data_IF_367549299355
#
_entry.id   IF_367549299355
#
_cell.length_a   1.000
_cell.length_b   1.000
_cell.length_c   1.000
_cell.angle_alpha   90.00
_cell.angle_beta   90.00
_cell.angle_gamma   90.00
#
_symmetry.space_group_name_H-M   'P 1'
#
loop_
_entity.id
_entity.type
_entity.pdbx_description
1 polymer ?
#
# COMPACT_ATOMS: atom_id res chain seq x y z
N UNK A 1 11.86 8.79 -10.51
CA UNK A 1 10.67 7.87 -10.87
C UNK A 1 11.75 6.58 -11.15
N UNK A 2 11.19 6.10 -9.54
CA UNK A 2 11.66 4.92 -9.27
C UNK A 2 10.96 3.53 -9.28
N UNK A 3 11.43 2.92 -10.55
CA UNK A 3 11.02 1.27 -10.43
C UNK A 3 11.73 0.44 -9.48
N UNK A 4 11.53 -0.28 -8.85
CA UNK A 4 11.85 -1.26 -7.97
C UNK A 4 11.53 -2.77 -8.11
N UNK A 5 12.33 -3.47 -8.13
CA UNK A 5 12.36 -4.68 -8.86
C UNK A 5 12.84 -5.72 -7.46
N UNK A 6 11.39 -6.79 -7.49
CA UNK A 6 11.42 -7.78 -6.33
C UNK A 6 12.17 -9.37 -7.42
N UNK A 7 11.88 -10.43 -6.35
CA UNK A 7 12.35 -11.81 -7.29
C UNK A 7 11.23 -11.88 -8.28
N UNK A 8 9.88 -11.71 -7.89
CA UNK A 8 8.54 -11.84 -8.74
C UNK A 8 8.15 -10.74 -9.36
N UNK A 9 8.32 -9.47 -8.44
CA UNK A 9 7.48 -8.38 -9.30
C UNK A 9 8.33 -7.35 -9.88
N UNK A 10 7.73 -6.68 -10.89
CA UNK A 10 8.27 -5.20 -10.94
C UNK A 10 7.42 -4.33 -10.63
N UNK A 11 7.75 -3.41 -9.66
CA UNK A 11 7.01 -2.60 -8.86
C UNK A 11 7.23 -0.80 -9.88
N UNK A 12 6.37 -0.47 -10.69
CA UNK A 12 6.39 0.83 -11.64
C UNK A 12 5.56 1.55 -11.33
N UNK A 13 5.56 2.88 -11.38
CA UNK A 13 4.52 3.99 -11.44
C UNK A 13 3.40 3.89 -12.02
N UNK A 14 2.35 3.71 -11.44
CA UNK A 14 0.86 3.67 -12.00
C UNK A 14 0.75 4.25 -13.20
N UNK A 15 0.13 4.35 -14.41
CA UNK A 15 -0.13 5.06 -15.29
C UNK A 15 -0.93 5.15 -15.57
N UNK A 16 -1.92 5.78 -16.89
CA UNK A 16 -3.36 5.84 -17.61
C UNK A 16 -3.53 4.50 -17.97
N UNK A 17 -2.95 3.59 -18.35
CA UNK A 17 -2.87 2.10 -19.45
C UNK A 17 -3.31 1.23 -18.49
N UNK A 18 -3.05 1.42 -17.22
CA UNK A 18 -2.97 0.38 -16.00
C UNK A 18 -4.86 -0.13 -15.90
N UNK A 19 -5.67 1.35 -16.26
CA UNK A 19 -6.85 1.67 -15.69
C UNK A 19 -8.44 0.23 -15.85
N UNK A 20 -7.84 -0.04 -16.94
CA UNK A 20 -8.69 -1.44 -17.15
C UNK A 20 -8.32 -2.32 -16.05
N UNK A 21 -7.60 -2.90 -16.28
CA UNK A 21 -7.27 -3.60 -14.99
C UNK A 21 -7.28 -3.16 -13.49
N UNK A 22 -7.21 -2.23 -13.19
CA UNK A 22 -7.51 -1.08 -11.72
C UNK A 22 -8.34 -0.82 -11.70
N UNK A 23 -9.50 -0.78 -12.30
CA UNK A 23 -11.09 -0.47 -12.73
C UNK A 23 -11.46 -2.34 -12.49
N UNK A 24 -11.47 -3.25 -13.43
CA UNK A 24 -11.44 -4.49 -12.79
C UNK A 24 -10.84 -4.96 -11.54
N UNK A 25 -9.99 -4.71 -10.69
CA UNK A 25 -9.87 -5.42 -9.55
C UNK A 25 -10.78 -3.92 -8.59
N UNK A 26 -10.97 -3.12 -8.96
CA UNK A 26 -11.62 -2.62 -7.72
C UNK A 26 -13.20 -2.44 -7.73
N UNK A 27 -13.39 -3.16 -8.90
CA UNK A 27 -15.09 -3.67 -9.18
C UNK A 27 -15.28 -4.71 -8.39
N UNK A 28 -14.19 -5.54 -7.66
CA UNK A 28 -14.34 -6.60 -6.71
C UNK A 28 -14.92 -6.25 -5.81
N UNK A 29 -15.84 -7.18 -4.94
CA UNK A 29 -16.50 -6.11 -3.53
C UNK A 29 -15.55 -7.26 -2.71
N UNK A 30 -14.87 -7.82 -2.65
CA UNK A 30 -13.83 -8.91 -1.57
C UNK A 30 -12.63 -7.83 -1.81
N UNK A 31 -11.99 -7.54 -2.20
CA UNK A 31 -11.04 -6.04 -2.50
C UNK A 31 -11.67 -4.79 -2.25
N UNK A 32 -12.59 -4.53 -2.73
CA UNK A 32 -12.94 -3.10 -1.95
C UNK A 32 -13.43 -3.16 -0.39
N UNK A 33 -14.15 -4.02 -0.08
CA UNK A 33 -14.43 -4.25 1.07
C UNK A 33 -13.01 -4.27 2.44
N UNK A 34 -12.03 -4.14 2.02
CA UNK A 34 -10.81 -4.68 2.48
C UNK A 34 -9.55 -3.03 2.43
N UNK A 35 -10.53 -1.97 1.96
CA UNK A 35 -9.82 -0.58 1.75
C UNK A 35 -10.47 0.09 2.56
N UNK A 36 -8.98 0.69 3.63
CA UNK A 36 -9.81 1.68 4.60
C UNK A 36 -10.06 3.01 4.01
N UNK A 37 -9.64 3.57 3.04
CA UNK A 37 -9.95 4.23 2.17
C UNK A 37 -10.63 4.25 0.72
N UNK A 38 -11.79 3.39 0.97
CA UNK A 38 -12.61 3.05 -0.05
C UNK A 38 -12.88 4.41 -1.15
N UNK A 39 -12.94 4.50 -2.33
CA UNK A 39 -13.31 5.24 -3.29
C UNK A 39 -14.99 4.99 -4.19
N UNK A 40 -15.35 3.77 -3.40
CA UNK A 40 -16.40 3.61 -4.14
C UNK A 40 -16.19 1.96 -5.60
N UNK A 41 -16.49 1.63 -6.32
CA UNK A 41 -16.25 0.06 -7.05
C UNK A 41 -16.71 0.61 -8.37
N UNK A 42 -17.30 1.72 -8.78
CA UNK A 42 -17.67 2.44 -10.60
C UNK A 42 -15.92 2.69 -10.87
N UNK A 43 -16.31 2.43 -12.61
CA UNK A 43 -15.48 2.96 -13.03
C UNK A 43 -14.90 4.52 -12.54
N UNK A 44 -15.79 5.31 -12.74
CA UNK A 44 -15.62 6.65 -12.53
C UNK A 44 -14.96 7.00 -11.21
N UNK A 45 -15.53 5.93 -10.58
CA UNK A 45 -14.58 5.76 -8.98
C UNK A 45 -12.95 5.38 -8.89
N UNK A 46 -12.76 4.34 -9.50
CA UNK A 46 -11.52 3.89 -10.19
C UNK A 46 -10.60 4.93 -10.98
N UNK A 47 -11.42 5.59 -11.69
CA UNK A 47 -10.66 6.45 -12.55
C UNK A 47 -10.32 7.79 -11.81
N UNK A 48 -10.83 8.55 -10.78
CA UNK A 48 -10.25 9.30 -9.92
C UNK A 48 -9.51 8.40 -8.77
N UNK A 49 -9.38 7.37 -8.01
CA UNK A 49 -8.66 7.35 -7.19
C UNK A 49 -7.00 6.87 -8.02
N UNK A 50 -6.76 6.22 -9.65
CA UNK A 50 -6.02 6.10 -9.99
C UNK A 50 -4.88 7.42 -10.55
N UNK A 51 -5.73 8.27 -10.67
CA UNK A 51 -5.44 9.73 -10.86
C UNK A 51 -4.56 10.33 -9.57
N UNK A 52 -5.85 10.07 -8.31
CA UNK A 52 -5.37 10.22 -7.36
C UNK A 52 -3.81 9.83 -6.94
N UNK A 53 -3.23 8.72 -7.15
CA UNK A 53 -2.30 8.11 -7.21
C UNK A 53 -1.30 8.77 -8.18
N UNK A 54 -1.08 9.13 -9.40
CA UNK A 54 -0.47 9.31 -10.27
C UNK A 54 -0.24 10.94 -9.74
N UNK A 55 -1.43 11.60 -9.19
CA UNK A 55 -1.32 13.49 -9.10
C UNK A 55 -0.44 13.63 -7.82
N UNK A 56 -0.51 12.32 -6.79
CA UNK A 56 0.55 12.20 -5.29
C UNK A 56 1.92 11.72 -5.65
N UNK A 57 2.10 11.61 -6.66
CA UNK A 57 3.37 11.22 -7.56
C UNK A 57 4.30 12.44 -8.08
N UNK A 58 3.25 13.20 -8.57
CA UNK A 58 4.17 14.03 -8.94
C UNK A 58 3.91 15.24 -8.02
N UNK A 59 2.83 15.35 -7.16
CA UNK A 59 2.80 16.62 -5.85
C UNK A 59 4.13 15.86 -4.46
N UNK A 60 4.11 14.22 -4.15
CA UNK A 60 5.12 14.51 -3.62
C UNK A 60 6.43 13.68 -3.97
N UNK A 61 6.81 12.92 -5.08
CA UNK A 61 7.93 12.48 -5.86
C UNK A 61 7.47 11.22 -5.40
N UNK A 62 6.53 10.43 -4.84
CA UNK A 62 6.38 8.82 -4.63
C UNK A 62 4.96 8.60 -4.47
N UNK A 63 4.51 7.25 -4.77
CA UNK A 63 3.09 6.47 -4.62
C UNK A 63 3.07 5.55 -4.40
N UNK A 64 1.55 4.80 -4.85
CA UNK A 64 1.84 3.50 -4.62
C UNK A 64 2.27 2.98 -6.14
N UNK A 65 3.12 2.41 -6.31
CA UNK A 65 3.21 1.78 -7.60
C UNK A 65 2.08 0.99 -8.59
N UNK A 66 2.21 0.29 -9.21
CA UNK A 66 1.41 -0.90 -10.03
C UNK A 66 2.63 -1.93 -10.15
N UNK A 67 1.80 -2.95 -9.15
CA UNK A 67 2.60 -4.30 -9.46
C UNK A 67 2.27 -4.97 -10.33
N UNK A 68 3.38 -5.52 -10.84
CA UNK A 68 3.51 -6.25 -12.11
C UNK A 68 4.01 -7.62 -12.64
N UNK A 69 3.70 -9.08 -12.18
CA UNK A 69 4.05 -9.88 -12.26
C UNK A 69 4.81 -10.33 -13.68
N UNK A 70 6.35 -10.43 -12.99
CA UNK A 70 7.44 -10.51 -13.76
C UNK A 70 6.79 -11.81 -14.95
N UNK A 71 6.98 -13.15 -15.03
CA UNK A 71 6.47 -14.38 -15.20
C UNK A 71 5.63 -14.09 -16.30
N UNK A 72 4.40 -13.10 -16.03
CA UNK A 72 3.45 -12.81 -17.11
C UNK A 72 3.09 -11.86 -17.64
N UNK A 73 4.05 -10.54 -17.03
CA UNK A 73 3.73 -9.10 -17.44
C UNK A 73 2.33 -8.65 -17.02
N UNK A 74 1.43 -9.55 -16.13
CA UNK A 74 0.29 -9.04 -15.51
C UNK A 74 0.23 -8.21 -14.64
N UNK A 75 -0.71 -7.17 -14.46
CA UNK A 75 -1.14 -6.25 -13.57
C UNK A 75 -1.73 -7.37 -12.06
N UNK A 76 -1.18 -7.15 -11.38
CA UNK A 76 -1.70 -7.63 -10.06
C UNK A 76 -2.23 -7.07 -8.86
N UNK A 77 -1.82 -5.65 -9.08
CA UNK A 77 -2.61 -4.59 -8.39
C UNK A 77 -1.91 -3.34 -8.24
N UNK A 78 -1.70 -3.20 -6.63
CA UNK A 78 -0.74 -1.95 -6.57
C UNK A 78 -0.19 -1.84 -4.92
N UNK A 79 1.04 -1.41 -4.52
CA UNK A 79 1.34 -1.06 -3.71
C UNK A 79 2.61 0.05 -3.16
N UNK A 80 3.09 0.88 -2.26
CA UNK A 80 3.87 1.61 -2.21
C UNK A 80 3.83 2.79 -1.23
N UNK A 81 4.48 3.21 -0.84
CA UNK A 81 4.38 4.75 -0.21
C UNK A 81 3.10 5.67 -0.51
N UNK A 82 2.64 6.06 0.76
CA UNK A 82 1.48 6.89 0.71
C UNK A 82 1.24 7.76 2.20
N UNK A 83 1.19 9.39 1.86
CA UNK A 83 0.98 10.26 2.89
C UNK A 83 -0.02 11.16 1.68
N UNK A 84 -1.71 11.35 1.75
CA UNK A 84 -2.33 12.44 1.44
C UNK A 84 -2.25 13.61 2.73
N UNK A 85 -2.35 14.54 2.42
CA UNK A 85 -2.86 15.19 3.44
C UNK A 85 -4.13 14.53 4.33
N UNK A 86 -3.41 14.76 5.63
CA UNK A 86 -4.32 14.71 6.59
C UNK A 86 -4.13 13.25 7.48
N UNK A 87 -3.09 12.45 6.43
CA UNK A 87 -2.92 11.14 6.80
C UNK A 87 -1.71 10.60 7.73
N UNK A 88 -2.20 10.02 9.10
CA UNK A 88 -1.34 9.58 9.86
C UNK A 88 -0.08 9.81 10.23
N UNK A 89 0.59 9.12 9.24
CA UNK A 89 2.33 8.96 9.13
C UNK A 89 2.89 8.81 7.52
N UNK A 90 3.54 8.95 7.68
CA UNK A 90 4.31 8.13 6.04
C UNK A 90 3.89 6.79 6.08
N UNK A 91 2.91 6.31 5.08
CA UNK A 91 2.38 4.87 4.93
C UNK A 91 3.00 3.90 4.14
N UNK A 92 2.79 2.91 4.36
CA UNK A 92 3.08 2.21 2.94
C UNK A 92 1.38 0.94 2.90
N UNK A 93 0.71 0.79 1.77
CA UNK A 93 -0.41 0.39 1.47
C UNK A 93 -0.09 -0.70 0.67
N UNK A 94 -1.13 -1.80 0.22
CA UNK A 94 -1.20 -2.80 -0.72
C UNK A 94 -2.83 -3.22 -1.44
N UNK A 95 -2.57 -3.58 -2.14
CA UNK A 95 -4.39 -3.95 -2.73
C UNK A 95 -3.90 -4.55 -4.08
N UNK A 96 -3.99 -6.25 -4.43
CA UNK A 96 -4.32 -6.98 -5.02
C UNK A 96 -5.73 -7.35 -5.72
N UNK A 97 -5.38 -7.38 -6.84
CA UNK A 97 -6.64 -8.46 -7.40
C UNK A 97 -6.73 -9.37 -7.10
N UNK A 98 -8.09 -10.47 -6.67
CA UNK A 98 -8.38 -11.93 -6.34
C UNK A 98 -7.31 -12.42 -6.70
N UNK A 99 -7.23 -12.67 -8.36
CA UNK A 99 -5.90 -13.75 -8.83
C UNK A 99 -4.98 -13.88 -8.13
N UNK A 100 -4.62 -13.11 -7.79
CA UNK A 100 -3.01 -12.96 -6.95
C UNK A 100 -3.21 -13.10 -5.96
N UNK A 101 -4.10 -13.35 -4.89
CA UNK A 101 -4.06 -13.48 -3.46
C UNK A 101 -3.50 -14.77 -3.31
N UNK A 102 -3.02 -15.09 -2.32
CA UNK A 102 -2.10 -16.25 -1.65
C UNK A 102 -0.85 -16.20 -2.27
N UNK A 103 -0.27 -15.93 -3.08
CA UNK A 103 1.35 -15.98 -3.87
C UNK A 103 1.95 -15.20 -2.79
N UNK A 104 1.60 -14.20 -2.06
CA UNK A 104 2.69 -13.86 -0.86
C UNK A 104 2.72 -12.50 -1.77
N UNK A 105 2.28 -12.08 -3.20
CA UNK A 105 2.75 -10.67 -3.42
C UNK A 105 2.80 -9.32 -2.54
N UNK A 106 1.41 -9.47 -1.91
CA UNK A 106 1.16 -8.63 -0.89
C UNK A 106 2.58 -7.69 -0.13
N UNK A 107 3.35 -9.16 1.01
CA UNK A 107 4.11 -9.25 1.48
C UNK A 107 5.33 -8.68 0.90
N UNK A 108 5.83 -9.44 -0.55
CA UNK A 108 6.82 -9.13 -1.16
C UNK A 108 6.77 -7.56 -1.79
N UNK A 109 6.26 -7.08 -1.95
CA UNK A 109 5.81 -5.52 -2.31
C UNK A 109 5.32 -5.14 -1.47
N UNK A 110 4.98 -5.06 -0.35
CA UNK A 110 4.62 -4.31 0.99
C UNK A 110 6.37 -3.72 1.60
N UNK A 111 7.45 -5.20 1.53
CA UNK A 111 8.69 -5.07 2.09
C UNK A 111 9.41 -4.52 1.10
N UNK A 112 9.55 -4.35 -0.25
CA UNK A 112 9.96 -3.80 -1.00
C UNK A 112 10.03 -2.31 -0.75
N UNK A 113 8.16 -1.84 -0.20
CA UNK A 113 7.96 -0.41 -0.19
C UNK A 113 8.38 0.33 0.92
N UNK A 114 8.55 -0.87 2.43
CA UNK A 114 8.66 -0.15 3.29
C UNK A 114 10.16 0.16 3.71
N UNK A 115 11.52 -0.38 2.47
CA UNK A 115 12.67 -0.33 2.92
C UNK A 115 12.95 0.80 1.67
N UNK A 116 12.16 1.19 0.51
CA UNK A 116 12.17 2.23 -0.05
C UNK A 116 11.67 3.41 0.99
N UNK A 117 10.46 3.39 2.12
CA UNK A 117 10.63 4.62 2.59
C UNK A 117 11.86 4.92 4.01
N UNK A 118 12.24 3.70 4.35
CA UNK A 118 13.46 4.23 4.79
C UNK A 118 14.71 4.99 4.07
N UNK A 119 15.12 3.85 2.96
CA UNK A 119 16.31 4.33 2.27
C UNK A 119 15.81 5.47 1.33
N UNK A 120 15.29 5.57 0.51
CA UNK A 120 14.67 6.38 -0.35
C UNK A 120 14.04 7.57 0.15
N UNK A 121 12.89 7.97 1.28
CA UNK A 121 12.07 8.58 1.54
C UNK A 121 12.91 9.39 2.84
N UNK A 122 13.47 9.06 3.71
CA UNK A 122 14.65 9.17 4.71
C UNK A 122 13.55 9.11 5.68
N UNK A 123 12.57 8.14 5.93
CA UNK A 123 11.96 7.72 6.67
C UNK A 123 12.36 7.25 8.26
N UNK A 124 11.78 7.68 9.49
CA UNK A 124 12.29 6.40 10.56
C UNK A 124 11.13 6.21 11.43
N UNK A 125 9.68 6.43 10.75
CA UNK A 125 8.76 5.30 10.68
C UNK A 125 7.97 5.06 9.77
N UNK A 126 7.89 3.81 9.50
CA UNK A 126 6.95 3.53 8.49
C UNK A 126 5.57 2.81 9.09
N UNK A 127 4.19 3.18 8.71
CA UNK A 127 2.97 2.55 8.94
C UNK A 127 1.79 2.55 8.11
N UNK A 128 0.92 1.60 8.34
CA UNK A 128 -0.17 1.07 7.46
C UNK A 128 -1.43 0.82 8.72
N UNK A 129 -2.18 2.00 7.37
CA UNK A 129 -3.38 2.12 8.94
C UNK A 129 -4.64 0.75 7.90
N UNK A 130 -4.62 0.12 9.06
CA UNK A 130 -5.63 -0.86 8.78
C UNK A 130 -7.48 -1.05 9.65
N UNK A 131 -8.39 -1.30 8.70
CA UNK A 131 -9.85 -1.73 9.31
C UNK A 131 -9.40 -2.96 10.59
N UNK A 132 -10.16 -2.81 11.49
CA UNK A 132 -10.20 -3.89 12.27
C UNK A 132 -10.24 -5.46 11.83
N UNK A 133 -11.05 -5.38 11.15
CA UNK A 133 -11.62 -6.14 10.33
C UNK A 133 -11.47 -7.29 9.18
N UNK A 134 -9.93 -6.09 8.72
CA UNK A 134 -9.28 -6.91 7.41
C UNK A 134 -7.95 -7.70 8.59
N UNK A 135 -8.57 -8.54 8.02
CA UNK A 135 -7.46 -9.71 8.69
C UNK A 135 -6.25 -10.01 7.58
N UNK A 136 -6.53 -10.06 6.57
CA UNK A 136 -5.75 -10.74 5.69
C UNK A 136 -4.66 -9.19 5.43
N UNK A 137 -5.18 -8.09 5.54
CA UNK A 137 -3.88 -6.67 5.90
C UNK A 137 -2.61 -6.74 6.86
N UNK A 138 -3.48 -7.13 8.51
CA UNK A 138 -2.90 -7.58 9.34
C UNK A 138 -2.12 -8.58 9.09
N UNK A 139 -2.27 -9.81 8.70
CA UNK A 139 -1.34 -10.62 8.36
C UNK A 139 -0.41 -10.61 7.23
N UNK A 140 -0.59 -9.45 6.79
CA UNK A 140 0.57 -8.82 5.82
C UNK A 140 1.27 -8.00 6.61
N UNK A 141 0.56 -6.99 7.06
CA UNK A 141 1.39 -6.25 7.85
C UNK A 141 2.35 -6.84 9.01
N UNK A 142 1.95 -7.96 9.97
CA UNK A 142 2.89 -8.78 10.49
C UNK A 142 4.31 -9.31 9.49
N UNK A 143 3.70 -9.87 8.77
CA UNK A 143 5.01 -10.38 7.57
C UNK A 143 5.69 -9.50 7.03
N UNK A 144 5.63 -8.31 7.31
CA UNK A 144 6.43 -7.04 6.47
C UNK A 144 7.50 -6.51 7.96
N UNK A 145 6.73 -7.52 9.07
CA UNK A 145 7.98 -6.67 10.27
C UNK A 145 7.20 -5.64 10.73
N UNK A 146 5.59 -5.40 10.87
CA UNK A 146 4.93 -4.06 11.34
C UNK A 146 4.49 -4.86 12.83
N UNK A 147 4.62 -3.92 13.55
CA UNK A 147 3.79 -4.70 14.75
C UNK A 147 2.45 -3.54 14.81
N UNK A 148 1.52 -4.04 16.14
CA UNK A 148 0.29 -3.15 16.70
C UNK A 148 0.91 -2.06 17.01
N UNK A 149 0.66 -0.75 16.82
CA UNK A 149 1.42 0.71 17.36
C UNK A 149 0.42 1.35 18.44
N UNK A 150 -0.79 1.38 18.02
CA UNK A 150 -2.04 1.90 18.61
C UNK A 150 -3.28 1.61 17.62
N UNK A 151 -4.59 1.93 18.53
CA UNK A 151 -5.78 2.16 17.99
C UNK A 151 -6.06 3.65 17.75
N UNK A 152 -6.81 3.73 16.60
CA UNK A 152 -7.28 5.49 16.27
C UNK A 152 -8.47 5.53 15.21
N UNK A 153 -8.95 6.79 15.36
CA UNK A 153 -9.94 6.90 14.35
C UNK A 153 -9.68 7.89 12.99
N UNK A 154 -9.51 7.34 11.70
CA UNK A 154 -9.45 7.90 10.70
C UNK A 154 -10.40 8.18 9.77
N UNK A 155 -10.67 9.35 9.37
CA UNK A 155 -11.84 9.65 8.73
C UNK A 155 -13.43 9.29 9.14
N UNK A 156 -13.35 9.01 10.50
CA UNK A 156 -14.72 8.28 11.70
C UNK A 156 -14.69 6.74 11.27
N UNK A 157 -14.02 6.42 11.35
CA UNK A 157 -13.64 5.00 11.10
C UNK A 157 -12.42 4.74 11.84
N UNK A 158 -13.19 3.34 13.21
CA UNK A 158 -12.11 2.75 13.40
C UNK A 158 -11.11 2.34 12.94
N UNK A 159 -9.53 2.15 12.33
CA UNK A 159 -8.58 1.32 12.53
C UNK A 159 -7.37 1.28 13.04
N UNK A 160 -6.51 0.39 12.62
CA UNK A 160 -5.71 0.09 14.02
C UNK A 160 -4.13 0.88 13.23
N UNK A 161 -3.60 1.01 13.75
CA UNK A 161 -1.94 1.48 13.24
C UNK A 161 -0.95 0.64 13.68
N UNK A 162 -0.67 0.18 12.24
CA UNK A 162 0.88 -0.92 12.71
C UNK A 162 1.67 -0.30 11.71
N UNK A 163 2.98 -0.44 12.09
CA UNK A 163 4.46 0.17 11.79
C UNK A 163 5.45 0.12 12.16
N UNK A 164 6.54 0.12 11.88
CA UNK A 164 7.71 0.00 12.68
C UNK A 164 8.96 0.77 12.30
N UNK A 165 10.08 0.88 12.76
CA UNK A 165 11.08 2.42 12.93
C UNK A 165 12.13 1.92 11.88
N UNK A 166 12.49 2.54 11.85
CA UNK A 166 14.48 2.37 10.93
C UNK A 166 15.00 1.53 11.71
N UNK A 167 15.54 0.30 11.50
CA UNK A 167 16.61 -0.57 12.00
C UNK A 167 17.74 0.27 12.69
N UNK A 168 18.35 0.04 13.78
CA UNK A 168 19.42 0.65 13.91
C UNK A 168 18.64 2.19 14.63
N UNK A 169 17.86 2.87 14.52
CA UNK A 169 17.00 4.13 15.28
C UNK A 169 16.22 3.78 16.98
N UNK A 170 16.49 2.36 17.22
CA UNK A 170 15.89 2.02 18.44
C UNK A 170 15.62 2.86 19.22
N UNK A 171 14.42 3.39 19.57
CA UNK A 171 13.50 4.18 21.11
C UNK A 171 14.55 3.37 22.36
N UNK A 172 15.21 3.94 23.09
CA UNK A 172 15.66 3.40 24.14
C UNK A 172 14.38 3.06 25.06
N UNK A 173 14.24 1.86 25.54
CA UNK A 173 12.98 1.40 26.65
C UNK A 173 12.49 2.20 27.48
N UNK A 174 11.55 2.92 27.53
CA UNK A 174 10.80 3.84 28.66
C UNK A 174 11.56 3.56 29.87
N UNK A 175 11.89 4.83 30.48
CA UNK A 175 12.33 4.69 31.69
C UNK A 175 11.19 4.38 33.18
#
# INVERSE_FOLDING_TARGET
MSVVETERLLLRPLAGDDFDDYAAMLADPDVAGGLAESVGTSPADAWRSLATFIGHREIRGYSHWAIVEKSTGRFAGRAGPWRPHGFPGLGVGWCLARDHWGKGYAAEAGRAAVAYCFTELGADEVISVILPSNVRSIAVATRIGHTHLRDTTYRGQEVHIYGQSRPGTGNPPPL
#
